data_IF_500300593186
#
_entry.id   IF_500300593186
#
_cell.length_a   1.000
_cell.length_b   1.000
_cell.length_c   1.000
_cell.angle_alpha   90.00
_cell.angle_beta   90.00
_cell.angle_gamma   90.00
#
_symmetry.space_group_name_H-M   'P 1'
#
loop_
_entity.id
_entity.type
_entity.pdbx_description
1 polymer ?
#
# COMPACT_ATOMS: atom_id res chain seq x y z
N UNK A 1 -53.01 -17.37 -70.72
CA UNK A 1 -51.71 -17.60 -70.02
C UNK A 1 -51.25 -16.70 -68.88
N UNK A 2 -51.52 -15.77 -69.06
CA UNK A 2 -51.10 -14.09 -68.37
C UNK A 2 -51.28 -14.35 -66.90
N UNK A 3 -52.20 -14.49 -66.36
CA UNK A 3 -52.78 -14.74 -65.16
C UNK A 3 -52.27 -15.73 -64.10
N UNK A 4 -51.80 -16.32 -64.47
CA UNK A 4 -50.78 -17.65 -63.87
C UNK A 4 -49.49 -16.82 -63.44
N UNK A 5 -49.10 -16.62 -64.31
CA UNK A 5 -47.43 -15.74 -64.21
C UNK A 5 -47.35 -14.62 -63.35
N UNK A 6 -48.34 -14.03 -63.06
CA UNK A 6 -48.11 -12.42 -62.22
C UNK A 6 -48.48 -13.10 -60.39
N UNK A 7 -49.57 -14.10 -60.26
CA UNK A 7 -49.71 -14.40 -58.83
C UNK A 7 -48.55 -14.76 -58.22
N UNK A 8 -47.94 -15.72 -59.01
CA UNK A 8 -46.54 -16.74 -58.93
C UNK A 8 -45.30 -15.38 -58.75
N UNK A 9 -45.05 -14.89 -59.57
CA UNK A 9 -44.01 -13.74 -59.02
C UNK A 9 -44.52 -12.59 -57.87
N UNK A 10 -45.86 -12.49 -57.70
CA UNK A 10 -46.54 -11.63 -56.70
C UNK A 10 -45.80 -12.40 -55.28
N UNK A 11 -46.24 -13.58 -54.60
CA UNK A 11 -46.11 -14.36 -53.82
C UNK A 11 -44.49 -14.62 -53.80
N UNK A 12 -43.48 -14.74 -54.67
CA UNK A 12 -42.37 -15.05 -54.59
C UNK A 12 -41.80 -13.85 -53.76
N UNK A 13 -42.07 -12.45 -54.22
CA UNK A 13 -41.93 -10.98 -53.70
C UNK A 13 -41.83 -10.72 -52.34
N UNK A 14 -43.14 -11.28 -51.79
CA UNK A 14 -43.60 -10.97 -50.81
C UNK A 14 -42.83 -11.91 -49.28
N UNK A 15 -42.51 -13.39 -50.03
CA UNK A 15 -41.23 -14.23 -49.41
C UNK A 15 -40.16 -13.47 -49.70
N UNK A 16 -39.67 -13.28 -50.51
CA UNK A 16 -38.43 -12.45 -50.19
C UNK A 16 -38.12 -11.09 -49.63
N UNK A 17 -39.37 -10.28 -49.49
CA UNK A 17 -39.44 -9.06 -48.30
C UNK A 17 -39.31 -9.36 -46.93
N UNK A 18 -40.41 -10.64 -46.63
CA UNK A 18 -39.79 -11.13 -45.49
C UNK A 18 -38.96 -11.49 -44.71
N UNK A 19 -37.73 -12.57 -45.58
CA UNK A 19 -36.66 -12.85 -46.02
C UNK A 19 -35.62 -11.59 -45.18
N UNK A 20 -36.04 -10.68 -45.99
CA UNK A 20 -35.10 -9.88 -45.92
C UNK A 20 -34.88 -9.09 -44.55
N UNK A 21 -36.42 -8.33 -44.03
CA UNK A 21 -36.77 -7.97 -43.07
C UNK A 21 -36.19 -8.89 -42.11
N UNK A 22 -36.29 -10.09 -41.92
CA UNK A 22 -35.96 -11.00 -41.25
C UNK A 22 -34.62 -10.99 -40.82
N UNK A 23 -33.75 -10.68 -41.59
CA UNK A 23 -32.68 -10.82 -41.91
C UNK A 23 -31.71 -9.37 -41.40
N UNK A 24 -32.51 -8.10 -41.75
CA UNK A 24 -31.92 -7.09 -41.10
C UNK A 24 -32.78 -6.73 -39.85
N UNK A 25 -33.48 -7.06 -39.19
CA UNK A 25 -33.79 -7.26 -37.66
C UNK A 25 -32.84 -8.02 -36.87
N UNK A 26 -32.47 -9.33 -37.62
CA UNK A 26 -31.82 -9.75 -37.02
C UNK A 26 -30.04 -9.44 -37.06
N UNK A 27 -29.54 -8.51 -38.11
CA UNK A 27 -28.63 -7.60 -38.17
C UNK A 27 -28.40 -6.74 -37.06
N UNK A 28 -29.86 -5.94 -37.06
CA UNK A 28 -29.94 -4.82 -35.85
C UNK A 28 -29.84 -5.13 -34.57
N UNK A 29 -30.31 -6.88 -33.87
CA UNK A 29 -30.14 -7.16 -32.95
C UNK A 29 -28.54 -7.07 -32.56
N UNK A 30 -28.03 -7.93 -33.85
CA UNK A 30 -26.55 -8.05 -33.23
C UNK A 30 -25.96 -7.12 -32.88
N UNK A 31 -26.41 -6.10 -33.64
CA UNK A 31 -25.49 -4.68 -33.38
C UNK A 31 -25.47 -3.83 -32.55
N UNK A 32 -26.78 -3.96 -31.93
CA UNK A 32 -27.43 -3.54 -30.45
C UNK A 32 -26.68 -4.60 -29.53
N UNK A 33 -26.92 -5.59 -29.46
CA UNK A 33 -26.03 -6.80 -28.91
C UNK A 33 -24.60 -6.15 -28.48
N UNK A 34 -23.40 -6.41 -29.74
CA UNK A 34 -22.33 -5.77 -29.61
C UNK A 34 -21.78 -3.96 -28.74
N UNK A 35 -22.84 -3.30 -29.50
CA UNK A 35 -22.74 -2.01 -28.61
C UNK A 35 -23.11 -1.85 -27.23
N UNK A 36 -23.78 -2.69 -26.75
CA UNK A 36 -23.86 -2.82 -25.18
C UNK A 36 -23.22 -3.77 -25.03
N UNK A 37 -22.33 -4.87 -25.55
CA UNK A 37 -21.43 -5.61 -24.51
C UNK A 37 -19.97 -4.49 -24.57
N UNK A 38 -19.84 -3.50 -25.81
CA UNK A 38 -18.69 -2.71 -25.49
C UNK A 38 -18.74 -1.52 -24.90
N UNK A 39 -20.17 -1.25 -24.56
CA UNK A 39 -20.09 0.47 -23.50
C UNK A 39 -20.34 -0.20 -22.22
N UNK A 40 -21.19 -1.56 -21.59
CA UNK A 40 -21.09 -2.05 -20.41
C UNK A 40 -20.20 -2.90 -20.04
N UNK A 41 -20.07 -4.22 -20.45
CA UNK A 41 -18.97 -5.29 -20.17
C UNK A 41 -17.81 -5.18 -20.45
N UNK A 42 -17.15 -4.34 -21.60
CA UNK A 42 -15.95 -4.33 -21.60
C UNK A 42 -15.37 -3.15 -20.14
N UNK A 43 -15.76 -2.25 -20.56
CA UNK A 43 -15.65 -1.40 -19.34
C UNK A 43 -15.49 -1.95 -18.00
N UNK A 44 -16.24 -2.66 -17.40
CA UNK A 44 -16.31 -3.18 -16.45
C UNK A 44 -15.44 -4.42 -15.87
N UNK A 45 -15.01 -5.34 -17.05
CA UNK A 45 -13.82 -6.09 -17.07
C UNK A 45 -12.76 -5.60 -17.15
N UNK A 46 -12.50 -4.22 -17.68
CA UNK A 46 -10.90 -3.85 -17.80
C UNK A 46 -10.81 -3.00 -16.32
N UNK A 47 -11.84 -2.71 -15.73
CA UNK A 47 -12.25 -2.16 -14.63
C UNK A 47 -11.75 -2.75 -13.04
N UNK A 48 -12.24 -3.69 -13.61
CA UNK A 48 -11.27 -4.99 -12.59
C UNK A 48 -10.39 -5.95 -12.64
N UNK A 49 -9.63 -6.02 -13.67
CA UNK A 49 -8.53 -6.48 -14.58
C UNK A 49 -7.42 -5.41 -13.62
N UNK A 50 -7.66 -3.96 -14.18
CA UNK A 50 -6.82 -2.80 -13.56
C UNK A 50 -7.07 -2.55 -12.15
N UNK A 51 -7.51 -3.38 -11.47
CA UNK A 51 -7.50 -3.23 -10.08
C UNK A 51 -7.02 -4.16 -9.37
N UNK A 52 -7.33 -5.35 -10.37
CA UNK A 52 -6.20 -6.19 -9.72
C UNK A 52 -5.03 -6.64 -9.73
N UNK A 53 -4.53 -5.91 -10.89
CA UNK A 53 -3.01 -5.70 -11.68
C UNK A 53 -2.45 -4.33 -10.50
N UNK A 54 -3.28 -3.81 -10.52
CA UNK A 54 -2.81 -2.89 -9.12
C UNK A 54 -2.23 -2.88 -7.56
N UNK A 55 -3.52 -4.23 -7.23
CA UNK A 55 -3.25 -4.43 -5.94
C UNK A 55 -2.36 -5.49 -5.51
N UNK A 56 -2.13 -6.62 -6.66
CA UNK A 56 -0.79 -7.06 -7.12
C UNK A 56 0.57 -6.75 -6.69
N UNK A 57 0.73 -5.48 -7.60
CA UNK A 57 1.43 -4.62 -7.85
C UNK A 57 1.96 -4.00 -6.44
N UNK A 58 0.50 -3.43 -5.74
CA UNK A 58 0.82 -2.69 -4.74
C UNK A 58 1.59 -3.87 -3.49
N UNK A 59 0.66 -5.10 -3.61
CA UNK A 59 1.34 -6.33 -2.34
C UNK A 59 3.06 -6.60 -2.57
N UNK A 60 3.24 -6.66 -4.24
CA UNK A 60 4.92 -6.90 -4.66
C UNK A 60 5.40 -5.92 -3.82
N UNK A 61 5.27 -4.69 -4.20
CA UNK A 61 6.10 -3.55 -3.64
C UNK A 61 6.00 -3.91 -2.50
N UNK A 62 5.12 -4.20 -1.32
CA UNK A 62 5.26 -4.38 0.08
C UNK A 62 6.05 -5.25 0.32
N UNK A 63 5.81 -6.54 -0.02
CA UNK A 63 6.63 -7.85 0.14
C UNK A 63 7.78 -7.54 -0.12
N UNK A 64 8.54 -6.80 -1.29
CA UNK A 64 9.76 -6.15 -1.78
C UNK A 64 10.42 -5.69 -0.81
N UNK A 65 9.80 -4.26 -0.11
CA UNK A 65 9.86 -3.16 0.84
C UNK A 65 10.38 -4.06 2.11
N UNK A 66 9.33 -5.19 2.35
CA UNK A 66 9.78 -6.14 3.63
C UNK A 66 10.49 -6.66 3.97
N UNK A 67 11.23 -7.35 2.55
CA UNK A 67 12.26 -8.30 2.25
C UNK A 67 13.80 -7.45 2.67
N UNK A 68 14.29 -6.94 1.25
CA UNK A 68 15.42 -6.06 0.85
C UNK A 68 15.55 -4.85 1.74
N UNK A 69 14.88 -3.81 0.90
CA UNK A 69 15.15 -2.44 1.61
C UNK A 69 14.74 -2.00 3.10
N UNK A 70 13.99 -2.55 3.94
CA UNK A 70 13.70 -2.27 4.93
C UNK A 70 14.69 -2.81 5.82
N UNK A 71 14.72 -4.04 5.85
CA UNK A 71 16.19 -4.71 6.89
C UNK A 71 17.63 -4.24 6.31
N UNK A 72 17.68 -3.72 5.30
CA UNK A 72 18.88 -2.91 5.46
C UNK A 72 18.98 -1.80 6.40
N UNK A 73 18.02 -1.01 5.93
CA UNK A 73 18.12 0.15 7.02
C UNK A 73 18.07 -0.21 8.14
N UNK A 74 17.15 -1.18 8.96
CA UNK A 74 16.99 -1.67 10.12
C UNK A 74 18.16 -2.29 10.97
N UNK A 75 19.11 -2.59 10.05
CA UNK A 75 20.43 -3.29 10.46
C UNK A 75 21.48 -1.96 10.29
N UNK A 76 21.43 -1.22 9.34
CA UNK A 76 22.20 -0.18 9.19
C UNK A 76 22.07 1.16 10.69
N UNK A 77 20.27 1.15 11.16
CA UNK A 77 19.87 2.07 12.12
C UNK A 77 20.72 1.56 13.65
N UNK A 78 20.32 -0.02 13.55
CA UNK A 78 21.10 -0.66 14.69
C UNK A 78 22.51 -0.39 14.81
N UNK A 79 23.12 -0.89 13.76
CA UNK A 79 24.38 -0.51 13.41
C UNK A 79 25.20 1.05 14.45
N UNK A 80 24.54 1.39 14.02
CA UNK A 80 25.18 2.98 14.53
C UNK A 80 24.99 2.96 15.57
N UNK A 81 23.42 2.70 16.21
CA UNK A 81 23.04 3.24 17.42
C UNK A 81 23.90 2.56 18.68
N UNK A 82 24.18 1.24 18.24
CA UNK A 82 25.42 -0.05 18.64
C UNK A 82 26.24 0.58 18.94
N UNK A 83 26.92 1.34 18.19
CA UNK A 83 28.85 2.29 18.08
C UNK A 83 28.49 2.92 19.03
N UNK A 84 27.41 3.83 19.40
CA UNK A 84 27.07 5.16 19.67
C UNK A 84 27.33 4.47 21.15
N UNK A 85 26.57 3.83 21.36
CA UNK A 85 26.62 2.82 22.69
C UNK A 85 27.90 2.44 23.42
N UNK A 86 28.22 1.58 22.52
CA UNK A 86 29.75 1.07 22.98
C UNK A 86 30.50 2.31 22.75
N UNK A 87 30.27 3.31 22.24
CA UNK A 87 31.39 4.76 22.54
C UNK A 87 31.18 5.11 23.54
N UNK A 88 30.24 5.67 23.98
CA UNK A 88 29.77 6.41 25.06
C UNK A 88 29.97 5.78 26.05
N UNK A 89 29.75 4.41 26.73
CA UNK A 89 30.42 3.68 27.71
C UNK A 89 31.66 3.60 27.98
N UNK A 90 32.49 3.39 26.85
CA UNK A 90 33.96 3.76 26.73
C UNK A 90 34.50 4.81 27.04
N UNK A 91 34.05 5.62 26.92
CA UNK A 91 34.29 7.40 26.78
C UNK A 91 34.42 7.69 28.69
N UNK A 92 33.02 7.44 29.31
CA UNK A 92 32.31 7.73 30.51
C UNK A 92 33.15 6.71 31.56
N UNK A 93 33.62 5.59 31.17
CA UNK A 93 33.94 4.77 32.00
C UNK A 93 35.65 4.68 32.21
N UNK A 94 36.21 5.27 30.70
CA UNK A 94 37.70 5.75 30.73
C UNK A 94 37.98 7.01 30.94
N UNK A 95 37.30 8.22 31.12
CA UNK A 95 37.24 9.57 31.58
C UNK A 95 36.37 10.20 32.38
N UNK A 96 36.43 9.20 34.00
CA UNK A 96 35.87 9.99 35.13
C UNK A 96 35.80 11.27 35.24
N UNK A 97 37.10 11.62 35.20
CA UNK A 97 37.26 13.39 35.63
C UNK A 97 37.16 14.44 34.63
N UNK A 98 36.20 13.90 33.27
CA UNK A 98 35.84 14.58 32.49
C UNK A 98 36.78 14.31 30.93
N UNK A 99 35.44 14.41 29.74
CA UNK A 99 35.57 14.02 28.42
C UNK A 99 36.64 14.95 27.63
N UNK A 100 38.09 14.39 27.21
CA UNK A 100 38.65 15.31 26.23
C UNK A 100 38.10 15.88 25.41
N UNK A 101 37.96 17.48 24.62
CA UNK A 101 37.80 17.96 23.73
C UNK A 101 37.79 17.45 22.65
N UNK A 102 38.56 16.45 22.18
CA UNK A 102 39.17 15.82 20.73
C UNK A 102 37.72 14.61 20.51
N UNK A 103 37.97 13.96 22.00
CA UNK A 103 36.83 12.36 22.02
C UNK A 103 35.34 13.30 22.31
N UNK A 104 34.79 14.11 22.83
CA UNK A 104 33.79 15.07 22.78
C UNK A 104 33.23 16.03 21.19
N UNK A 105 34.34 16.22 20.51
CA UNK A 105 33.94 16.12 19.24
C UNK A 105 33.47 14.56 18.46
N UNK A 106 34.13 13.31 18.51
CA UNK A 106 33.85 12.37 18.31
C UNK A 106 33.24 11.66 18.60
N UNK A 107 32.11 11.48 19.83
CA UNK A 107 31.07 11.59 20.43
C UNK A 107 30.23 11.67 19.38
N UNK A 108 30.02 13.29 19.55
CA UNK A 108 29.09 14.34 18.73
C UNK A 108 28.74 13.33 17.51
N UNK A 109 29.82 13.11 16.27
CA UNK A 109 29.62 12.89 15.21
C UNK A 109 29.52 11.49 15.11
N UNK A 110 29.58 10.53 16.26
CA UNK A 110 29.13 9.29 15.99
C UNK A 110 27.50 9.47 16.34
N UNK A 111 26.97 9.89 17.19
CA UNK A 111 25.65 10.26 17.86
C UNK A 111 24.79 10.93 16.52
N UNK A 112 25.85 11.77 16.01
CA UNK A 112 24.98 12.51 14.76
C UNK A 112 24.56 10.93 13.58
N UNK A 113 25.42 10.34 13.17
CA UNK A 113 25.13 9.21 12.34
C UNK A 113 24.54 8.08 12.73
N UNK A 114 24.34 8.01 14.04
CA UNK A 114 23.61 7.04 14.82
C UNK A 114 21.56 7.89 14.30
N UNK A 115 22.04 9.43 14.91
CA UNK A 115 20.39 9.70 14.31
C UNK A 115 20.04 9.90 12.98
N UNK A 116 20.98 10.06 11.95
CA UNK A 116 20.57 10.15 10.71
C UNK A 116 19.88 8.57 10.37
N UNK A 117 20.81 7.70 10.63
CA UNK A 117 20.32 6.64 10.36
C UNK A 117 19.28 6.09 10.89
N UNK A 118 18.28 6.25 12.25
CA UNK A 118 17.34 5.67 12.98
C UNK A 118 16.00 6.92 12.07
N UNK A 119 16.82 8.31 11.84
CA UNK A 119 15.58 9.08 10.72
C UNK A 119 15.03 8.60 10.01
N UNK A 120 16.46 8.20 8.87
CA UNK A 120 15.73 7.49 7.82
C UNK A 120 15.59 6.34 7.89
N UNK A 121 15.73 5.35 8.79
CA UNK A 121 14.93 4.11 9.34
C UNK A 121 13.41 4.46 9.49
N UNK A 122 13.20 5.42 9.92
CA UNK A 122 11.29 5.63 10.97
C UNK A 122 11.18 6.68 9.75
N UNK A 123 11.60 7.22 8.79
CA UNK A 123 10.87 7.99 8.04
C UNK A 123 10.57 7.27 7.05
N UNK A 124 11.20 6.23 6.38
CA UNK A 124 11.48 5.60 5.23
C UNK A 124 10.30 4.41 5.30
N UNK A 125 10.44 3.84 6.41
CA UNK A 125 9.53 2.86 6.91
C UNK A 125 7.59 3.41 7.29
N UNK A 126 7.81 4.43 8.32
CA UNK A 126 6.41 5.21 8.20
C UNK A 126 5.65 5.96 7.25
N UNK A 127 6.25 6.35 6.25
CA UNK A 127 6.04 6.72 4.91
C UNK A 127 5.51 5.76 4.21
N UNK A 128 6.51 4.40 3.81
CA UNK A 128 6.25 3.57 2.78
C UNK A 128 5.18 2.67 3.05
N UNK A 129 5.42 1.96 4.31
CA UNK A 129 4.48 1.19 4.75
C UNK A 129 3.21 1.42 5.26
N UNK A 130 2.77 2.40 5.45
CA UNK A 130 1.92 3.05 5.94
C UNK A 130 1.12 3.42 4.51
N UNK A 131 1.64 3.84 3.33
CA UNK A 131 0.84 4.14 2.47
C UNK A 131 1.04 3.08 1.68
N UNK A 132 1.56 2.14 1.50
CA UNK A 132 1.26 0.74 1.16
C UNK A 132 -0.05 0.03 1.31
N UNK A 133 0.44 -0.23 2.78
CA UNK A 133 -0.86 -0.84 3.40
C UNK A 133 -2.10 0.11 3.07
N UNK A 134 -2.67 0.97 3.20
CA UNK A 134 -3.39 2.10 2.74
C UNK A 134 -3.89 1.71 1.25
N UNK A 135 -3.01 1.74 0.71
CA UNK A 135 -3.23 1.06 -0.97
C UNK A 135 -3.95 -0.31 -1.07
N UNK A 136 -3.53 -1.24 -0.39
CA UNK A 136 -3.82 -2.55 -0.44
C UNK A 136 -5.18 -2.34 0.03
N UNK A 137 -5.06 -1.88 1.18
CA UNK A 137 -6.35 -2.22 2.11
C UNK A 137 -7.97 -1.16 1.59
N UNK A 138 -7.49 -0.09 0.73
CA UNK A 138 -8.85 0.45 0.00
C UNK A 138 -9.54 -0.15 -0.63
N UNK A 139 -9.35 -1.86 -0.95
CA UNK A 139 -9.65 -2.28 -2.00
C UNK A 139 -11.16 -3.30 -1.67
N UNK A 140 -10.86 -3.87 -0.18
CA UNK A 140 -11.42 -4.44 0.55
C UNK A 140 -11.37 -3.94 2.27
N UNK A 141 -11.41 -2.73 2.59
CA UNK A 141 -11.22 -2.56 4.35
C UNK A 141 -11.97 -3.06 5.35
N UNK A 142 -12.97 -3.57 5.33
CA UNK A 142 -13.86 -4.82 6.10
C UNK A 142 -13.10 -6.29 6.28
N UNK A 143 -12.57 -6.48 5.01
CA UNK A 143 -11.88 -7.89 5.09
C UNK A 143 -11.13 -8.10 6.33
N UNK A 144 -11.11 -9.34 7.24
CA UNK A 144 -10.35 -9.91 7.92
C UNK A 144 -9.01 -9.62 8.08
N UNK A 145 -8.07 -10.00 6.80
CA UNK A 145 -7.26 -9.77 6.46
C UNK A 145 -6.28 -8.45 6.29
N UNK A 146 -7.50 -7.21 5.81
CA UNK A 146 -7.34 -5.77 5.62
C UNK A 146 -7.15 -5.43 6.98
N UNK A 147 -8.03 -5.84 8.13
CA UNK A 147 -7.82 -5.40 9.44
C UNK A 147 -6.62 -5.75 10.25
N UNK A 148 -6.52 -7.10 9.82
CA UNK A 148 -4.82 -7.71 10.38
C UNK A 148 -3.79 -6.78 10.02
N UNK A 149 -3.91 -6.58 8.32
CA UNK A 149 -2.91 -5.91 8.03
C UNK A 149 -2.53 -4.27 8.61
N UNK A 150 -3.30 -3.66 8.47
CA UNK A 150 -3.58 -2.54 9.22
C UNK A 150 -3.35 -2.05 10.93
N UNK A 151 -3.76 -3.32 11.38
CA UNK A 151 -3.22 -3.72 13.16
C UNK A 151 -1.85 -4.03 13.08
N UNK A 152 -1.28 -4.84 12.28
CA UNK A 152 0.35 -4.56 12.02
C UNK A 152 0.97 -3.71 11.50
N UNK A 153 0.94 -2.89 10.59
CA UNK A 153 1.04 -1.64 10.50
C UNK A 153 1.36 -0.50 12.01
N UNK A 154 0.27 -0.87 12.10
CA UNK A 154 0.07 0.09 13.66
C UNK A 154 0.80 -0.56 14.50
N UNK A 155 0.80 -1.80 15.01
CA UNK A 155 2.24 -2.17 15.94
C UNK A 155 3.63 -1.87 15.67
N UNK A 156 3.83 -2.23 14.43
CA UNK A 156 5.23 -1.81 13.93
C UNK A 156 5.50 -0.48 13.57
N UNK A 157 4.27 0.52 13.25
CA UNK A 157 4.56 2.27 13.98
C UNK A 157 4.79 2.44 15.34
N UNK A 158 4.38 1.89 16.26
CA UNK A 158 4.60 2.09 17.20
C UNK A 158 5.90 1.36 17.97
N UNK A 159 6.74 0.07 17.42
CA UNK A 159 7.69 -0.04 17.60
C UNK A 159 8.67 0.72 17.18
N UNK A 160 8.82 1.45 15.70
CA UNK A 160 10.05 2.53 14.98
C UNK A 160 9.44 3.40 15.90
N UNK A 161 8.45 4.25 16.06
CA UNK A 161 8.34 5.52 17.01
C UNK A 161 9.50 5.10 18.24
N UNK A 162 8.67 4.33 19.05
CA UNK A 162 9.78 3.84 19.97
C UNK A 162 11.32 3.78 20.03
N UNK A 163 11.84 2.92 18.93
CA UNK A 163 12.73 3.50 18.79
C UNK A 163 13.86 4.84 17.83
N UNK A 164 12.66 5.54 17.36
CA UNK A 164 13.16 6.62 17.52
C UNK A 164 12.95 7.89 17.89
N UNK A 165 12.54 7.24 19.50
CA UNK A 165 12.10 8.63 20.60
C UNK A 165 13.51 8.58 21.58
N UNK A 166 14.45 7.67 20.93
CA UNK A 166 15.48 7.56 22.05
C UNK A 166 16.88 8.80 21.86
N UNK A 167 15.93 9.66 20.99
CA UNK A 167 17.19 10.63 20.59
C UNK A 167 16.90 11.46 21.94
N UNK A 168 16.49 11.64 22.96
CA UNK A 168 16.25 12.67 24.08
C UNK A 168 16.81 12.33 25.92
N UNK A 169 16.25 11.25 26.00
CA UNK A 169 16.36 10.45 26.99
C UNK A 169 17.63 9.48 27.38
N UNK A 170 19.22 9.49 27.01
CA UNK A 170 20.07 8.55 26.65
C UNK A 170 20.52 8.50 27.57
N UNK A 171 20.98 8.53 28.88
CA UNK A 171 21.50 8.42 30.15
C UNK A 171 21.36 7.76 30.79
N UNK A 172 19.82 6.98 30.42
CA UNK A 172 19.35 5.53 31.57
C UNK A 172 19.53 4.60 29.96
N UNK A 173 20.35 4.56 28.93
CA UNK A 173 20.05 3.36 27.96
C UNK A 173 20.83 2.14 28.28
N UNK A 174 19.61 0.96 29.08
CA UNK A 174 20.13 -0.25 28.85
C UNK A 174 19.78 -0.84 27.19
N UNK A 175 21.06 -1.21 27.37
CA UNK A 175 21.83 -1.53 25.87
C UNK A 175 20.44 -2.87 25.64
N UNK A 176 20.24 -3.79 26.64
CA UNK A 176 19.30 -4.68 26.43
C UNK A 176 17.49 -4.61 26.00
N UNK A 177 17.38 -3.45 26.13
CA UNK A 177 16.20 -2.47 26.60
C UNK A 177 15.84 -2.51 24.78
N UNK A 178 17.21 -1.54 24.56
CA UNK A 178 17.97 -1.06 22.72
C UNK A 178 17.20 -2.43 21.47
N UNK A 179 17.83 -3.45 22.34
CA UNK A 179 18.24 -4.89 21.86
C UNK A 179 16.45 -5.71 21.79
N UNK A 180 15.63 -5.65 22.71
CA UNK A 180 14.31 -5.89 22.94
C UNK A 180 13.98 -5.54 21.85
N UNK A 181 13.96 -4.05 21.67
CA UNK A 181 13.07 -3.23 20.68
C UNK A 181 13.32 -3.79 19.13
N UNK A 182 14.99 -3.82 18.78
CA UNK A 182 15.08 -4.38 17.78
C UNK A 182 14.27 -5.64 17.35
N UNK A 183 14.56 -6.63 18.02
CA UNK A 183 13.78 -8.25 18.33
C UNK A 183 12.15 -7.96 18.35
N UNK A 184 11.45 -6.77 18.69
CA UNK A 184 10.08 -6.47 18.62
C UNK A 184 9.90 -6.08 17.09
N UNK A 185 10.96 -5.18 16.46
CA UNK A 185 10.33 -4.71 15.13
C UNK A 185 10.89 -5.89 14.41
N UNK A 186 12.01 -6.54 14.42
CA UNK A 186 12.02 -8.04 13.57
C UNK A 186 10.80 -8.78 13.24
N UNK A 187 10.43 -9.08 14.35
CA UNK A 187 9.23 -10.09 14.82
C UNK A 187 8.24 -9.32 14.22
N UNK A 188 7.83 -8.56 14.51
CA UNK A 188 6.68 -7.61 13.45
C UNK A 188 6.85 -7.16 12.19
N UNK A 189 7.86 -6.91 11.92
CA UNK A 189 8.05 -7.11 10.33
C UNK A 189 8.23 -9.01 9.64
N UNK A 190 8.06 -9.44 10.31
CA UNK A 190 8.63 -11.19 9.71
C UNK A 190 6.49 -11.36 10.02
N UNK A 191 5.84 -10.82 11.10
CA UNK A 191 4.43 -10.69 11.10
C UNK A 191 3.67 -10.58 9.56
N UNK A 192 4.12 -8.81 9.50
CA UNK A 192 3.98 -8.36 8.22
C UNK A 192 4.33 -9.04 6.86
N UNK A 193 5.11 -9.46 6.87
CA UNK A 193 6.12 -10.42 5.75
C UNK A 193 4.61 -11.63 5.69
N UNK A 194 4.71 -12.21 6.18
CA UNK A 194 3.88 -13.47 6.78
C UNK A 194 2.37 -13.44 6.29
N UNK A 195 1.81 -11.99 6.46
CA UNK A 195 0.20 -11.73 5.89
C UNK A 195 0.77 -11.15 4.44
N UNK A 196 1.60 -10.46 4.15
CA UNK A 196 1.42 -10.19 2.99
C UNK A 196 1.74 -11.42 1.61
N UNK A 197 2.11 -11.87 2.24
CA UNK A 197 2.34 -13.64 1.53
C UNK A 197 0.88 -14.11 1.85
N UNK A 198 -0.05 -14.13 2.74
CA UNK A 198 -1.05 -14.98 2.75
C UNK A 198 -2.26 -14.18 2.06
N UNK A 199 -1.56 -12.52 1.83
CA UNK A 199 -2.66 -11.83 0.82
C UNK A 199 -2.42 -12.49 -0.50
N UNK A 200 -0.62 -12.24 -0.98
CA UNK A 200 -0.16 -12.74 -2.09
C UNK A 200 -1.07 -14.00 -2.68
N UNK A 201 -1.06 -15.38 -2.11
CA UNK A 201 -1.44 -16.25 -2.29
C UNK A 201 -3.38 -16.34 -2.49
N UNK A 202 -4.09 -15.57 -1.40
CA UNK A 202 -5.19 -15.44 -1.53
C UNK A 202 -5.99 -14.94 -2.98
N UNK A 203 -5.91 -16.08 -4.11
CA UNK A 203 -6.69 -16.37 -5.61
C UNK A 203 -7.43 -15.54 -5.77
N UNK A 204 -7.85 -14.80 -4.74
CA UNK A 204 -9.28 -14.30 -5.31
C UNK A 204 -8.72 -12.77 -5.09
N UNK A 205 -8.83 -11.56 -5.57
CA UNK A 205 -9.15 -10.20 -5.22
C UNK A 205 -9.90 -9.82 -5.31
N UNK A 206 -10.49 -9.37 -3.88
CA UNK A 206 -11.59 -9.19 -2.57
C UNK A 206 -12.35 -8.33 -4.17
N UNK A 207 -13.53 -8.70 -4.09
CA UNK A 207 -14.95 -7.99 -4.87
C UNK A 207 -15.25 -6.98 -4.29
N UNK A 208 -14.96 -5.58 -5.29
CA UNK A 208 -15.09 -4.04 -4.50
C UNK A 208 -16.75 -4.27 -3.89
N UNK A 209 -17.34 -3.62 -2.70
CA UNK A 209 -18.47 -3.40 -2.30
C UNK A 209 -18.78 -2.33 -3.45
N UNK A 210 -20.05 -2.91 -3.48
CA UNK A 210 -21.16 -2.28 -4.73
C UNK A 210 -21.15 -1.04 -4.04
N UNK A 211 -21.24 -0.19 -5.18
CA UNK A 211 -21.16 1.62 -5.19
C UNK A 211 -21.71 1.95 -3.85
N UNK A 212 -21.26 2.28 -2.48
CA UNK A 212 -22.23 2.97 -1.74
C UNK A 212 -21.15 3.25 -0.69
N UNK A 213 -20.04 2.27 -0.08
CA UNK A 213 -19.49 2.67 1.18
C UNK A 213 -18.12 2.95 1.24
N UNK A 214 -17.21 3.00 0.05
CA UNK A 214 -15.86 3.23 0.03
C UNK A 214 -15.58 5.18 -0.27
N UNK A 215 -16.36 5.92 -0.98
CA UNK A 215 -16.20 7.21 -0.84
C UNK A 215 -16.01 8.01 0.75
N UNK A 216 -16.91 7.07 1.62
CA UNK A 216 -16.68 7.92 3.31
C UNK A 216 -15.30 7.45 3.87
N UNK A 217 -15.18 6.60 3.58
CA UNK A 217 -13.29 5.90 4.34
C UNK A 217 -12.47 6.93 3.74
N UNK A 218 -12.38 7.30 2.78
CA UNK A 218 -11.32 8.17 1.88
C UNK A 218 -11.35 9.11 2.08
N UNK A 219 -12.66 9.97 2.18
CA UNK A 219 -12.48 11.53 2.99
C UNK A 219 -12.48 11.11 4.24
N UNK A 220 -12.49 10.37 5.18
CA UNK A 220 -11.76 10.02 6.46
C UNK A 220 -10.44 10.00 7.18
N UNK A 221 -9.45 9.21 5.48
CA UNK A 221 -8.31 9.19 6.36
C UNK A 221 -7.43 10.14 5.55
N UNK A 222 -8.39 11.21 4.17
CA UNK A 222 -7.16 11.81 4.26
C UNK A 222 -7.71 13.66 4.42
N UNK A 223 -9.30 13.63 4.69
CA UNK A 223 -9.83 14.94 5.26
C UNK A 223 -8.37 15.85 6.44
N UNK A 224 -8.24 15.54 6.94
CA UNK A 224 -8.05 16.12 8.51
C UNK A 224 -6.47 16.78 7.66
N UNK A 225 -5.57 16.34 6.62
CA UNK A 225 -4.70 16.88 6.26
C UNK A 225 -4.73 18.32 5.28
N UNK A 226 -5.85 18.39 4.80
CA UNK A 226 -6.26 19.53 4.16
C UNK A 226 -7.06 20.84 4.40
N UNK A 227 -7.32 20.75 5.98
CA UNK A 227 -7.32 21.91 6.77
C UNK A 227 -6.91 22.42 7.41
N UNK A 228 -5.58 22.14 8.06
CA UNK A 228 -4.43 22.86 8.64
C UNK A 228 -3.71 23.98 7.23
N UNK A 229 -3.35 23.95 6.54
CA UNK A 229 -3.73 25.52 5.70
C UNK A 229 -4.25 26.11 5.53
N UNK A 230 -4.92 27.12 6.30
CA UNK A 230 -5.99 27.96 5.87
C UNK A 230 -5.69 28.69 6.90
N UNK A 231 -5.03 28.69 8.06
CA UNK A 231 -5.35 29.45 8.90
C UNK A 231 -3.73 30.78 9.81
N UNK A 232 -2.58 30.44 8.53
CA UNK A 232 -1.49 30.63 9.11
C UNK A 232 -1.66 32.45 8.80
N UNK A 233 -2.08 33.31 8.16
CA UNK A 233 -2.78 34.44 7.45
C UNK A 233 -3.34 35.36 8.20
N UNK A 234 -3.42 35.52 9.17
CA UNK A 234 -4.27 36.64 9.55
C UNK A 234 -3.91 36.97 10.61
N UNK A 235 -2.50 37.60 11.06
CA UNK A 235 -2.08 38.04 12.05
C UNK A 235 -0.72 39.32 12.04
#
# INVERSE_FOLDING_TARGET
>A
MSFVTIIVTKNVNEILDNKIVLLAIGAGLTLIAQLAIQRFVVPRVERKKRREDRWERDILALGELLTSELPSLAREARVNVSVMISTRKYVESSYKDGVPKELGGRLEEVEKKANEAVSAFYEFSHIRIRWLVSRIASIQPESREMKNLQRLQQAYWLTVARISMFDGHRDELDEDEIEKLWKEEQNITNLLTKEVERLAFALDVPRAPILGKSRQVYRQAIGPLSRQKKNKGKG
#
